data_IF_449500736427
#
_entry.id   IF_449500736427
#
_cell.length_a   1.000
_cell.length_b   1.000
_cell.length_c   1.000
_cell.angle_alpha   90.00
_cell.angle_beta   90.00
_cell.angle_gamma   90.00
#
_symmetry.space_group_name_H-M   'P 1'
#
loop_
_entity.id
_entity.type
_entity.pdbx_description
1 polymer ?
#
# COMPACT_ATOMS: atom_id res chain seq x y z
N UNK A 1 -26.69 22.99 -43.24
CA UNK A 1 -27.20 21.80 -42.63
C UNK A 1 -26.43 20.58 -42.93
N UNK A 2 -25.85 19.52 -42.87
CA UNK A 2 -25.26 18.45 -43.31
C UNK A 2 -25.81 17.51 -43.64
N UNK A 3 -26.94 17.46 -42.97
CA UNK A 3 -28.11 16.54 -42.85
C UNK A 3 -29.08 16.86 -44.20
N UNK A 4 -29.88 18.18 -44.23
CA UNK A 4 -30.14 18.62 -45.48
C UNK A 4 -29.41 18.23 -46.47
N UNK A 5 -28.20 18.59 -46.64
CA UNK A 5 -27.34 18.43 -47.98
C UNK A 5 -27.24 16.63 -47.96
N UNK A 6 -27.12 15.98 -47.02
CA UNK A 6 -27.59 14.43 -47.39
C UNK A 6 -28.75 13.91 -47.44
N UNK A 7 -29.45 14.12 -47.50
CA UNK A 7 -31.01 13.89 -47.87
C UNK A 7 -30.97 14.55 -49.42
N UNK A 8 -30.76 15.94 -49.67
CA UNK A 8 -30.68 16.62 -51.08
C UNK A 8 -29.95 15.38 -52.02
N UNK A 9 -28.92 14.80 -51.88
CA UNK A 9 -27.82 13.89 -52.71
C UNK A 9 -28.77 12.59 -52.83
N UNK A 10 -29.77 12.23 -52.01
CA UNK A 10 -30.96 11.04 -52.08
C UNK A 10 -29.88 10.23 -51.10
N UNK A 11 -28.85 10.45 -50.02
CA UNK A 11 -28.30 9.65 -48.78
C UNK A 11 -29.24 9.36 -47.90
N UNK A 12 -29.07 8.09 -47.02
CA UNK A 12 -30.15 7.67 -46.19
C UNK A 12 -29.79 8.28 -44.91
N UNK A 13 -30.13 8.87 -44.13
CA UNK A 13 -30.06 9.34 -42.58
C UNK A 13 -30.35 8.33 -41.64
N UNK A 14 -30.15 8.06 -40.89
CA UNK A 14 -30.54 7.24 -39.69
C UNK A 14 -30.15 8.30 -38.34
N UNK A 15 -30.67 8.36 -37.29
CA UNK A 15 -30.76 8.68 -36.18
C UNK A 15 -30.38 7.07 -35.14
N UNK A 16 -29.33 7.69 -34.17
CA UNK A 16 -29.30 6.99 -33.02
C UNK A 16 -29.24 7.55 -31.94
N UNK A 17 -29.56 6.98 -30.84
CA UNK A 17 -29.61 7.77 -29.55
C UNK A 17 -29.03 7.26 -28.42
N UNK A 18 -28.51 7.82 -27.38
CA UNK A 18 -27.55 7.30 -26.29
C UNK A 18 -28.59 6.84 -25.43
N UNK A 19 -28.04 5.81 -24.61
CA UNK A 19 -28.71 5.32 -23.56
C UNK A 19 -28.65 6.07 -22.00
N UNK A 20 -28.27 7.26 -22.61
CA UNK A 20 -28.40 8.90 -21.39
C UNK A 20 -28.01 9.74 -21.86
N UNK A 21 -28.38 11.11 -21.57
CA UNK A 21 -28.04 12.12 -22.09
C UNK A 21 -26.92 12.58 -21.69
N UNK A 22 -26.53 12.48 -20.76
CA UNK A 22 -25.09 12.55 -20.39
C UNK A 22 -23.72 11.79 -21.90
N UNK A 23 -23.84 11.22 -22.53
CA UNK A 23 -23.31 10.65 -23.14
C UNK A 23 -22.85 11.80 -24.56
N UNK A 24 -23.47 12.74 -24.42
CA UNK A 24 -23.84 14.06 -25.61
C UNK A 24 -23.38 15.20 -24.99
N UNK A 25 -23.15 14.90 -23.96
CA UNK A 25 -23.11 16.16 -23.14
C UNK A 25 -22.01 17.49 -23.76
N UNK A 26 -21.76 17.91 -24.20
CA UNK A 26 -20.45 19.11 -24.01
C UNK A 26 -19.91 19.49 -22.82
N UNK A 27 -18.26 19.66 -23.06
CA UNK A 27 -17.77 20.20 -21.25
C UNK A 27 -17.64 21.42 -22.37
N UNK A 28 -17.82 22.68 -21.79
CA UNK A 28 -16.77 24.02 -22.31
C UNK A 28 -16.92 25.12 -20.53
N UNK A 29 -16.64 24.39 -19.31
CA UNK A 29 -16.81 25.14 -18.03
C UNK A 29 -16.15 23.76 -17.48
N UNK A 30 -15.32 24.27 -16.34
CA UNK A 30 -14.79 23.10 -15.14
C UNK A 30 -16.12 22.64 -14.32
N UNK A 31 -16.88 23.25 -14.44
CA UNK A 31 -18.26 22.78 -13.22
C UNK A 31 -18.88 21.89 -14.41
N UNK A 32 -19.00 21.78 -15.56
CA UNK A 32 -19.60 21.12 -16.46
C UNK A 32 -18.95 19.81 -16.57
N UNK A 33 -17.42 20.09 -16.82
CA UNK A 33 -16.34 18.58 -16.38
C UNK A 33 -16.49 18.12 -14.98
N UNK A 34 -16.72 19.30 -14.04
CA UNK A 34 -17.04 18.10 -12.64
C UNK A 34 -18.70 17.37 -12.33
N UNK A 35 -19.17 17.91 -12.61
CA UNK A 35 -20.54 17.64 -13.41
C UNK A 35 -20.23 16.06 -14.03
N UNK A 36 -20.31 15.95 -14.93
CA UNK A 36 -20.16 15.00 -15.79
C UNK A 36 -19.39 13.82 -15.15
N UNK A 37 -17.46 14.43 -14.55
CA UNK A 37 -16.93 13.09 -13.88
C UNK A 37 -17.91 12.85 -12.90
N UNK A 38 -18.57 13.54 -12.02
CA UNK A 38 -19.76 12.97 -10.71
C UNK A 38 -20.50 11.65 -11.91
N UNK A 39 -21.18 11.95 -12.92
CA UNK A 39 -21.73 11.15 -13.41
C UNK A 39 -20.88 9.76 -14.34
N UNK A 40 -19.88 10.34 -14.39
CA UNK A 40 -19.38 8.95 -14.81
C UNK A 40 -18.81 8.52 -13.73
N UNK A 41 -18.11 8.87 -12.37
CA UNK A 41 -17.97 8.19 -11.04
C UNK A 41 -19.49 6.94 -10.74
N UNK A 42 -20.40 7.83 -10.95
CA UNK A 42 -21.55 7.35 -10.46
C UNK A 42 -22.05 6.24 -10.98
N UNK A 43 -21.82 6.30 -12.43
CA UNK A 43 -21.97 5.13 -13.57
C UNK A 43 -21.07 3.66 -13.22
N UNK A 44 -19.90 4.17 -12.97
CA UNK A 44 -18.79 3.14 -12.56
C UNK A 44 -19.12 2.53 -10.86
N UNK A 45 -19.75 2.99 -10.01
CA UNK A 45 -20.66 2.84 -8.79
C UNK A 45 -21.39 1.62 -8.73
N UNK A 46 -22.24 2.42 -9.41
CA UNK A 46 -23.42 1.15 -10.28
C UNK A 46 -23.37 0.04 -11.13
N UNK A 47 -22.14 0.09 -11.70
CA UNK A 47 -21.78 -1.13 -12.53
C UNK A 47 -20.98 -2.06 -11.81
N UNK A 48 -20.56 -1.59 -10.38
CA UNK A 48 -19.89 -2.29 -9.41
C UNK A 48 -20.59 -3.06 -8.43
N UNK A 49 -22.06 -2.42 -8.08
CA UNK A 49 -22.95 -3.02 -7.28
C UNK A 49 -23.78 -3.53 -7.74
N UNK A 50 -24.37 -3.44 -9.07
CA UNK A 50 -24.31 -4.72 -10.00
C UNK A 50 -24.05 -5.89 -10.23
N UNK A 51 -22.53 -5.75 -10.23
CA UNK A 51 -21.35 -6.73 -10.20
C UNK A 51 -21.21 -7.57 -8.73
N UNK A 52 -22.09 -7.17 -7.85
CA UNK A 52 -21.85 -7.75 -6.11
C UNK A 52 -20.95 -7.07 -5.61
N UNK A 53 -19.94 -6.15 -5.76
CA UNK A 53 -19.47 -5.54 -5.12
C UNK A 53 -19.99 -4.84 -3.88
N UNK A 54 -19.71 -4.57 -2.42
CA UNK A 54 -20.15 -3.77 -1.22
C UNK A 54 -19.65 -2.59 -1.60
N UNK A 55 -20.15 -1.22 -1.40
CA UNK A 55 -19.68 -0.12 -1.35
C UNK A 55 -20.29 0.87 -0.35
N UNK A 56 -19.86 1.14 0.66
CA UNK A 56 -20.05 1.78 1.60
C UNK A 56 -20.73 2.92 1.32
N UNK A 57 -20.37 3.81 0.50
CA UNK A 57 -20.92 5.26 -0.16
C UNK A 57 -20.50 5.16 -1.48
N UNK A 58 -21.41 5.00 -2.72
CA UNK A 58 -21.42 4.72 -4.53
C UNK A 58 -20.96 6.56 -4.63
N UNK A 59 -21.17 7.08 -3.80
CA UNK A 59 -20.81 8.60 -4.15
C UNK A 59 -19.26 9.12 -3.75
N UNK A 60 -19.07 8.10 -2.74
CA UNK A 60 -17.54 8.95 -1.94
C UNK A 60 -16.59 7.69 -2.49
N UNK A 61 -16.59 6.91 -4.03
CA UNK A 61 -15.18 6.82 -4.90
C UNK A 61 -15.17 6.98 -5.61
N UNK A 62 -13.61 7.24 -6.06
CA UNK A 62 -13.28 7.54 -7.16
C UNK A 62 -11.82 6.34 -8.05
N UNK A 63 -12.77 6.46 -9.26
CA UNK A 63 -11.46 5.20 -10.12
C UNK A 63 -11.47 6.22 -11.03
N UNK A 64 -10.27 6.13 -11.40
CA UNK A 64 -9.03 7.14 -12.22
C UNK A 64 -8.02 5.99 -13.16
N UNK A 65 -8.99 4.62 -13.58
CA UNK A 65 -8.25 4.23 -14.67
C UNK A 65 -9.43 2.40 -14.65
N UNK A 66 -9.11 1.68 -14.29
CA UNK A 66 -9.38 0.07 -14.70
C UNK A 66 -9.24 -0.31 -13.27
N UNK A 67 -10.35 -0.87 -12.82
CA UNK A 67 -10.58 -1.20 -11.75
C UNK A 67 -11.48 -2.49 -11.82
N UNK A 68 -10.67 -4.27 -11.43
CA UNK A 68 -11.18 -5.18 -11.72
C UNK A 68 -11.52 -6.13 -10.30
N UNK A 69 -12.60 -6.76 -10.17
CA UNK A 69 -12.65 -7.13 -8.54
C UNK A 69 -13.60 -8.54 -9.32
N UNK A 70 -13.36 -9.17 -7.99
CA UNK A 70 -13.50 -10.67 -7.88
C UNK A 70 -15.16 -10.67 -6.96
N UNK A 71 -15.52 -11.50 -6.21
CA UNK A 71 -16.84 -11.78 -5.55
C UNK A 71 -16.58 -11.17 -4.17
N UNK A 72 -17.65 -10.39 -3.54
CA UNK A 72 -17.55 -10.45 -2.15
C UNK A 72 -16.69 -9.19 -1.84
N UNK A 73 -16.16 -8.27 -2.38
CA UNK A 73 -15.25 -7.49 -2.57
C UNK A 73 -16.03 -6.00 -1.70
N UNK A 74 -15.11 -5.51 -0.66
CA UNK A 74 -16.04 -4.36 0.08
C UNK A 74 -15.10 -3.54 -0.17
N UNK A 75 -15.70 -2.19 0.04
CA UNK A 75 -14.74 -0.77 -0.47
C UNK A 75 -15.30 0.15 0.11
N UNK A 76 -14.83 0.84 1.49
CA UNK A 76 -15.80 1.58 2.28
C UNK A 76 -15.18 2.73 1.52
N UNK A 77 -15.61 4.01 2.56
CA UNK A 77 -15.60 5.50 1.65
C UNK A 77 -14.43 6.80 1.29
N UNK A 78 -14.88 7.19 0.04
CA UNK A 78 -12.81 7.73 0.12
C UNK A 78 -12.05 7.08 -0.22
N UNK A 79 -12.28 6.31 -1.23
CA UNK A 79 -11.23 5.51 -1.57
C UNK A 79 -11.18 6.02 -2.98
N UNK A 80 -9.88 5.86 -3.42
CA UNK A 80 -9.20 6.43 -4.82
C UNK A 80 -8.48 5.18 -5.49
N UNK A 81 -8.44 4.70 -6.73
CA UNK A 81 -7.86 3.71 -7.69
C UNK A 81 -7.51 4.29 -8.82
N UNK A 82 -6.54 4.18 -9.14
CA UNK A 82 -5.78 4.69 -9.98
C UNK A 82 -4.87 3.56 -10.80
N UNK A 83 -4.71 4.17 -12.36
CA UNK A 83 -4.05 3.10 -13.20
C UNK A 83 -4.55 2.00 -13.28
N UNK A 84 -4.22 0.66 -13.58
CA UNK A 84 -4.63 -0.48 -13.00
C UNK A 84 -4.60 -1.35 -11.79
N UNK A 85 -5.87 -1.24 -11.39
CA UNK A 85 -6.22 -1.85 -9.87
C UNK A 85 -6.84 -3.60 -10.10
N UNK A 86 -6.61 -4.37 -8.95
CA UNK A 86 -7.40 -5.67 -9.30
C UNK A 86 -7.27 -6.41 -7.84
N UNK A 87 -8.38 -6.41 -7.18
CA UNK A 87 -9.24 -6.83 -6.16
C UNK A 87 -10.06 -8.13 -6.42
N UNK A 88 -8.97 -9.49 -5.63
CA UNK A 88 -9.12 -10.52 -5.73
C UNK A 88 -10.63 -11.17 -5.18
N UNK A 89 -11.03 -12.10 -5.02
CA UNK A 89 -12.30 -12.07 -4.04
C UNK A 89 -11.73 -12.06 -2.65
N UNK A 90 -13.27 -11.66 -1.97
CA UNK A 90 -13.68 -11.07 -0.86
C UNK A 90 -12.13 -10.02 0.09
N UNK A 91 -12.12 -9.73 -1.18
CA UNK A 91 -10.97 -8.25 -0.61
C UNK A 91 -11.74 -6.90 0.24
N UNK A 92 -10.81 -7.07 1.39
CA UNK A 92 -12.20 -5.40 1.98
C UNK A 92 -10.82 -4.36 2.07
N UNK A 93 -11.22 -2.79 1.49
CA UNK A 93 -10.59 -1.69 1.25
C UNK A 93 -11.43 -0.59 2.39
N UNK A 94 -10.60 -0.42 3.46
CA UNK A 94 -10.94 0.72 4.38
C UNK A 94 -10.89 1.92 4.08
N UNK A 95 -11.35 2.95 4.73
CA UNK A 95 -12.06 4.06 4.06
C UNK A 95 -10.65 4.89 3.78
N UNK A 96 -10.66 5.41 3.29
CA UNK A 96 -9.70 7.27 2.62
C UNK A 96 -8.11 6.07 1.90
N UNK A 97 -7.98 4.47 1.49
CA UNK A 97 -7.34 4.39 1.28
C UNK A 97 -7.12 4.71 -0.78
N UNK A 98 -5.27 4.95 -1.01
CA UNK A 98 -5.20 5.21 -2.25
C UNK A 98 -4.78 3.94 -2.67
N UNK A 99 -4.98 3.54 -3.79
CA UNK A 99 -4.31 2.32 -4.37
C UNK A 99 -4.25 2.67 -6.23
N UNK A 100 -2.57 2.52 -6.30
CA UNK A 100 -2.60 2.71 -7.87
C UNK A 100 -1.55 2.09 -8.46
N UNK A 101 -2.10 0.96 -9.60
CA UNK A 101 -1.45 -0.03 -10.18
C UNK A 101 -0.84 -1.49 -9.22
N UNK A 102 -2.14 -1.70 -8.41
CA UNK A 102 -1.57 -2.79 -7.18
C UNK A 102 -2.92 -3.98 -7.58
N UNK A 103 -2.01 -4.80 -7.53
CA UNK A 103 -2.90 -6.36 -7.28
C UNK A 103 -3.19 -6.90 -5.77
N UNK A 104 -4.22 -7.00 -5.30
CA UNK A 104 -4.37 -7.78 -4.48
C UNK A 104 -5.04 -8.46 -4.22
N UNK A 105 -4.65 -9.68 -3.36
CA UNK A 105 -4.58 -11.53 -3.12
C UNK A 105 -6.12 -11.49 -2.81
N UNK A 106 -6.83 -12.92 -3.05
CA UNK A 106 -7.66 -13.26 -1.96
C UNK A 106 -7.77 -12.66 -0.51
N UNK A 107 -9.27 -12.79 0.39
CA UNK A 107 -9.21 -12.39 1.58
C UNK A 107 -8.33 -11.01 2.13
N UNK A 108 -7.57 -10.44 1.73
CA UNK A 108 -6.90 -9.47 1.78
C UNK A 108 -7.41 -8.24 2.70
N UNK A 109 -7.19 -7.83 3.33
CA UNK A 109 -7.93 -6.61 4.05
C UNK A 109 -6.65 -5.51 4.22
N UNK A 110 -7.13 -4.40 3.35
CA UNK A 110 -6.81 -3.07 3.43
C UNK A 110 -7.48 -2.03 4.78
N UNK A 111 -6.73 -1.75 5.92
CA UNK A 111 -7.34 -0.69 7.02
C UNK A 111 -6.89 1.16 6.66
N UNK A 112 -7.59 1.30 7.50
CA UNK A 112 -7.73 2.89 6.97
C UNK A 112 -6.58 3.73 6.34
N UNK A 113 -6.90 4.41 5.40
CA UNK A 113 -5.44 5.40 5.35
C UNK A 113 -4.04 5.00 4.71
N UNK A 114 -4.36 3.89 4.22
CA UNK A 114 -2.60 3.63 3.08
C UNK A 114 -2.99 4.06 2.14
N UNK A 115 -1.72 4.05 1.57
CA UNK A 115 -0.97 4.28 0.32
C UNK A 115 -0.37 3.54 -0.53
N UNK A 116 -0.52 2.72 -1.45
CA UNK A 116 -0.42 1.33 -1.61
C UNK A 116 -0.35 2.05 -3.64
N UNK A 117 1.54 1.84 -3.59
CA UNK A 117 1.59 1.88 -5.40
C UNK A 117 2.66 1.38 -5.86
N UNK A 118 2.16 0.85 -7.22
CA UNK A 118 3.07 -0.32 -7.80
C UNK A 118 3.34 -1.71 -7.24
N UNK A 119 2.36 -2.20 -6.02
CA UNK A 119 2.76 -3.37 -5.58
C UNK A 119 1.51 -4.58 -5.61
N UNK A 120 2.68 -5.59 -5.45
CA UNK A 120 1.54 -7.17 -5.55
C UNK A 120 1.29 -7.51 -4.01
N UNK A 121 0.47 -8.01 -3.66
CA UNK A 121 -0.28 -8.38 -2.48
C UNK A 121 -0.62 -9.40 -2.19
N UNK A 122 -0.08 -10.53 -1.88
CA UNK A 122 -0.58 -12.05 -1.37
C UNK A 122 -1.76 -12.00 -0.79
N UNK A 123 -2.67 -13.22 -0.82
CA UNK A 123 -3.52 -13.48 -0.69
C UNK A 123 -3.58 -13.60 1.36
N UNK A 124 -4.51 -13.45 2.27
CA UNK A 124 -4.90 -13.66 3.36
C UNK A 124 -3.81 -12.40 4.51
N UNK A 125 -3.86 -11.21 3.24
CA UNK A 125 -2.79 -10.52 3.94
C UNK A 125 -3.20 -9.42 4.85
N UNK A 126 -2.86 -8.52 6.19
CA UNK A 126 -3.21 -7.74 6.47
C UNK A 126 -2.49 -6.46 7.09
N UNK A 127 -3.04 -5.00 5.90
CA UNK A 127 -2.00 -3.88 5.57
C UNK A 127 -2.73 -2.74 6.25
N UNK A 128 -2.20 -2.26 7.16
CA UNK A 128 -2.09 -1.06 7.70
C UNK A 128 -2.80 -1.05 9.16
N UNK A 129 -3.40 0.19 10.05
CA UNK A 129 -3.95 1.18 9.04
C UNK A 129 -2.09 2.51 8.62
N UNK A 130 -2.50 3.35 8.25
CA UNK A 130 -1.16 4.13 7.77
C UNK A 130 -0.16 4.07 7.25
N UNK A 131 -0.14 2.61 6.58
CA UNK A 131 0.98 2.24 5.58
C UNK A 131 0.83 2.35 4.54
N UNK A 132 2.22 2.24 4.24
CA UNK A 132 3.05 3.13 2.86
C UNK A 132 3.50 1.72 2.18
N UNK A 133 3.09 1.46 0.83
CA UNK A 133 3.66 0.74 -0.16
C UNK A 133 3.98 1.41 -1.18
N UNK A 134 5.15 1.25 -1.55
CA UNK A 134 6.03 1.77 -2.53
C UNK A 134 6.33 1.14 -3.50
N UNK A 135 6.84 1.66 -4.95
CA UNK A 135 6.97 0.82 -6.41
C UNK A 135 7.94 -0.22 -6.12
N UNK A 136 7.34 -1.37 -6.58
CA UNK A 136 8.50 -2.75 -6.40
C UNK A 136 8.10 -3.36 -4.93
N UNK A 137 7.34 -2.84 -4.31
CA UNK A 137 6.83 -3.70 -3.13
C UNK A 137 5.80 -5.39 -3.44
N UNK A 138 6.51 -6.17 -2.47
CA UNK A 138 6.17 -7.97 -3.30
C UNK A 138 5.40 -7.93 -1.85
N UNK A 139 4.31 -8.44 -1.52
CA UNK A 139 4.40 -9.29 -0.26
C UNK A 139 3.63 -10.67 -0.55
N UNK A 140 4.02 -11.43 0.45
CA UNK A 140 3.36 -12.89 0.19
C UNK A 140 2.23 -13.02 0.78
N UNK A 141 1.53 -14.61 0.68
CA UNK A 141 0.74 -14.69 1.79
C UNK A 141 -0.15 -14.55 3.08
N UNK A 142 -0.23 -14.17 4.14
CA UNK A 142 -0.35 -13.88 5.50
C UNK A 142 0.04 -13.16 6.09
N UNK A 143 0.72 -12.16 5.58
CA UNK A 143 1.98 -11.03 5.27
C UNK A 143 1.39 -10.22 6.27
N UNK A 144 1.59 -9.27 7.25
CA UNK A 144 0.86 -8.43 7.93
C UNK A 144 2.15 -7.20 8.68
N UNK A 145 1.30 -6.08 7.54
CA UNK A 145 1.95 -4.81 7.73
C UNK A 145 1.14 -3.44 8.51
N UNK A 146 1.90 -3.39 9.69
CA UNK A 146 1.15 -2.35 10.65
C UNK A 146 1.49 -0.96 10.14
N UNK A 147 1.05 -0.21 11.18
CA UNK A 147 0.77 1.01 11.37
C UNK A 147 2.03 2.07 11.20
N UNK A 148 2.09 2.54 10.52
CA UNK A 148 3.41 3.81 10.11
C UNK A 148 4.69 2.85 9.50
N UNK A 149 3.99 2.12 8.86
CA UNK A 149 5.59 1.02 8.10
C UNK A 149 5.30 1.78 6.82
N UNK A 150 6.63 1.71 6.38
CA UNK A 150 6.86 1.94 4.74
C UNK A 150 7.73 0.71 4.35
N UNK A 151 7.44 0.42 3.12
CA UNK A 151 7.75 -0.79 2.33
C UNK A 151 8.36 0.19 1.09
N UNK A 152 9.60 -0.36 0.48
CA UNK A 152 10.12 -0.06 -0.86
C UNK A 152 10.65 -1.03 -1.46
N UNK A 153 10.56 -1.55 -2.75
CA UNK A 153 11.44 -2.27 -3.82
C UNK A 153 12.28 -3.58 -2.92
N UNK A 154 11.41 -4.23 -2.30
CA UNK A 154 11.64 -5.54 -1.10
C UNK A 154 10.37 -6.29 -0.76
N UNK A 155 10.74 -7.64 -0.64
CA UNK A 155 9.63 -8.92 -0.81
C UNK A 155 9.38 -9.32 0.53
N UNK A 156 8.43 -9.55 1.34
CA UNK A 156 8.59 -9.84 2.44
C UNK A 156 7.51 -11.33 1.78
N UNK A 157 8.43 -12.42 2.43
CA UNK A 157 7.69 -13.69 2.38
C UNK A 157 6.36 -14.24 2.97
N UNK A 158 5.68 -15.13 3.15
CA UNK A 158 4.77 -15.74 3.62
C UNK A 158 4.93 -15.55 5.43
N UNK A 159 3.86 -15.64 5.93
CA UNK A 159 3.77 -14.94 7.35
C UNK A 159 4.34 -14.21 8.15
N UNK A 160 4.93 -13.57 7.53
CA UNK A 160 5.98 -12.38 7.91
C UNK A 160 5.38 -11.39 8.60
N UNK A 161 5.91 -10.50 9.71
CA UNK A 161 5.07 -9.24 10.34
C UNK A 161 6.20 -8.15 10.19
N UNK A 162 5.79 -7.06 10.11
CA UNK A 162 6.38 -5.78 10.41
C UNK A 162 4.78 -4.62 10.72
N UNK A 163 5.01 -4.57 12.27
CA UNK A 163 3.49 -4.53 12.31
C UNK A 163 3.92 -2.71 12.98
N UNK A 164 5.01 -2.49 13.34
CA UNK A 164 5.43 -0.92 13.93
C UNK A 164 6.41 0.14 13.31
N UNK A 165 5.90 1.25 13.07
CA UNK A 165 6.88 2.31 12.46
C UNK A 165 8.50 2.04 12.18
N UNK A 166 7.77 1.27 10.90
CA UNK A 166 9.66 0.43 10.56
C UNK A 166 9.80 1.14 8.83
N UNK A 167 11.07 1.55 8.55
CA UNK A 167 11.20 1.45 7.14
C UNK A 167 12.09 0.31 6.79
N UNK A 168 11.45 -0.16 5.60
CA UNK A 168 11.92 -1.64 4.79
C UNK A 168 12.06 -0.93 3.34
N UNK A 169 13.09 -0.76 3.08
CA UNK A 169 13.96 -0.26 1.74
C UNK A 169 15.21 -1.27 1.59
N UNK A 170 14.73 -1.69 -0.26
CA UNK A 170 15.85 -3.03 -0.69
C UNK A 170 16.28 -3.66 0.15
N UNK A 171 14.63 -4.95 0.57
CA UNK A 171 15.41 -6.01 1.48
C UNK A 171 14.43 -7.27 1.19
N UNK A 172 15.20 -8.72 1.24
CA UNK A 172 14.50 -9.54 0.79
C UNK A 172 14.66 -9.91 2.39
N UNK A 173 12.91 -10.30 2.54
CA UNK A 173 12.47 -11.12 4.21
C UNK A 173 11.62 -12.26 3.84
N UNK A 174 12.50 -13.35 4.57
CA UNK A 174 11.90 -14.38 4.51
C UNK A 174 10.57 -15.03 5.14
N UNK A 175 10.31 -15.99 5.07
CA UNK A 175 9.13 -16.51 6.17
C UNK A 175 8.77 -16.29 7.66
N UNK A 176 8.01 -16.46 8.08
CA UNK A 176 7.79 -16.24 9.40
C UNK A 176 8.74 -15.32 10.51
N UNK A 177 8.98 -14.32 9.33
CA UNK A 177 10.07 -13.07 10.11
C UNK A 177 8.99 -12.33 11.09
N UNK A 178 9.71 -12.17 11.70
CA UNK A 178 9.10 -10.54 12.69
C UNK A 178 10.40 -9.78 13.16
N UNK A 179 9.62 -8.36 12.30
CA UNK A 179 10.20 -7.16 13.02
C UNK A 179 10.15 -6.01 13.75
N UNK A 180 10.57 -6.05 14.51
CA UNK A 180 10.33 -5.01 15.70
C UNK A 180 10.00 -3.96 15.32
N UNK A 181 9.17 -3.00 16.11
CA UNK A 181 8.80 -1.73 15.98
C UNK A 181 10.17 -0.57 16.26
N UNK A 182 10.33 0.08 15.01
CA UNK A 182 11.40 0.60 14.74
C UNK A 182 12.53 0.56 14.04
N UNK A 183 12.52 -0.95 13.39
CA UNK A 183 13.48 -1.09 12.20
C UNK A 183 13.70 -0.42 11.35
N UNK A 184 14.81 -0.04 10.92
CA UNK A 184 15.43 0.32 10.00
C UNK A 184 16.10 -0.43 9.36
N UNK A 185 16.26 -0.40 7.34
CA UNK A 185 17.01 -1.31 6.55
C UNK A 185 17.73 0.62 6.61
N UNK A 186 18.70 0.21 6.61
CA UNK A 186 20.00 1.37 6.31
C UNK A 186 20.34 1.44 4.79
N UNK A 187 19.75 1.26 3.86
CA UNK A 187 20.09 1.09 2.43
C UNK A 187 20.75 1.77 1.22
N UNK A 188 20.64 3.03 2.05
CA UNK A 188 21.13 3.77 1.36
C UNK A 188 22.77 4.55 1.92
N UNK A 189 24.04 5.23 1.19
CA UNK A 189 25.39 5.32 1.85
C UNK A 189 25.78 6.91 1.50
N UNK A 190 24.77 7.41 0.56
CA UNK A 190 24.71 8.78 -0.01
C UNK A 190 24.90 8.57 -1.17
N UNK A 191 25.37 7.70 -1.93
CA UNK A 191 25.78 7.43 -3.45
C UNK A 191 25.16 6.19 -4.01
N UNK A 192 24.84 5.00 -3.42
CA UNK A 192 24.75 3.82 -3.89
C UNK A 192 23.91 3.21 -2.38
N UNK A 193 22.76 1.97 -3.26
CA UNK A 193 22.10 1.39 -2.50
C UNK A 193 22.47 -0.17 -2.46
N UNK A 194 22.16 -0.56 -1.00
CA UNK A 194 22.08 -1.82 -0.84
C UNK A 194 20.84 -2.64 -0.45
N UNK A 195 21.22 -4.08 -0.74
CA UNK A 195 20.32 -4.95 0.22
C UNK A 195 20.75 -5.41 1.65
N UNK A 196 19.48 -5.80 2.41
CA UNK A 196 19.46 -6.39 3.54
C UNK A 196 18.68 -7.82 3.09
N UNK A 197 19.44 -8.43 3.76
CA UNK A 197 18.66 -9.95 3.50
C UNK A 197 18.40 -10.27 4.97
N UNK A 198 17.01 -11.11 5.13
CA UNK A 198 16.52 -11.06 6.26
C UNK A 198 15.94 -12.89 5.85
N UNK A 199 16.67 -14.28 6.73
CA UNK A 199 16.40 -15.46 6.06
C UNK A 199 14.67 -15.93 6.96
N UNK A 200 14.72 -16.79 6.91
CA UNK A 200 13.40 -17.65 7.48
C UNK A 200 13.51 -17.42 8.89
N UNK A 201 12.34 -17.55 9.75
CA UNK A 201 12.21 -17.44 10.74
C UNK A 201 13.16 -16.40 11.85
N UNK A 202 13.64 -15.39 11.87
CA UNK A 202 14.23 -14.14 12.18
C UNK A 202 12.93 -13.64 13.37
N UNK A 203 13.81 -13.56 14.36
CA UNK A 203 13.63 -12.04 15.08
C UNK A 203 14.34 -10.77 15.22
N UNK A 204 13.89 -10.09 14.98
CA UNK A 204 14.39 -8.81 14.77
C UNK A 204 13.82 -7.57 15.88
N UNK A 205 14.93 -7.62 17.01
CA UNK A 205 14.52 -6.75 17.90
C UNK A 205 13.75 -5.15 17.72
N UNK A 206 12.99 -4.68 18.84
CA UNK A 206 12.95 -3.05 18.15
C UNK A 206 14.08 -2.22 18.13
N UNK A 207 13.69 -1.19 17.32
CA UNK A 207 14.47 0.33 17.69
C UNK A 207 16.35 -0.67 16.45
N UNK A 208 15.99 -1.59 15.92
CA UNK A 208 17.07 -2.37 15.16
C UNK A 208 17.24 -1.79 14.15
N UNK A 209 18.58 -1.07 13.35
CA UNK A 209 19.67 -0.38 12.34
C UNK A 209 20.23 -1.53 11.55
N UNK A 210 19.46 -2.03 10.70
CA UNK A 210 20.49 -3.08 10.07
C UNK A 210 21.37 -2.22 8.59
N UNK A 211 22.70 -1.68 8.75
CA UNK A 211 23.29 -1.09 7.98
C UNK A 211 23.67 -1.90 6.52
N UNK A 212 22.93 -1.86 5.59
CA UNK A 212 23.20 -2.45 4.59
C UNK A 212 25.01 -2.32 3.59
N UNK A 213 25.26 -3.26 3.27
CA UNK A 213 24.77 -4.68 2.94
C UNK A 213 24.89 -5.53 3.92
N UNK A 214 23.74 -6.57 4.84
CA UNK A 214 24.09 -7.54 5.72
C UNK A 214 22.77 -8.55 5.34
N UNK A 215 23.05 -9.67 6.22
CA UNK A 215 22.44 -10.86 6.30
C UNK A 215 22.09 -11.28 7.26
N UNK A 216 20.75 -11.22 7.82
CA UNK A 216 20.40 -11.74 9.12
C UNK A 216 19.98 -13.87 8.61
N UNK A 217 21.26 -14.25 8.70
CA UNK A 217 20.99 -16.04 8.85
C UNK A 217 19.39 -16.32 9.66
N UNK A 218 19.20 -17.76 8.84
CA UNK A 218 17.98 -18.21 9.45
C UNK A 218 17.71 -18.60 10.59
N UNK A 219 16.92 -18.28 11.24
CA UNK A 219 16.27 -18.35 12.99
C UNK A 219 17.24 -17.84 13.90
N UNK A 220 17.75 -16.58 13.26
CA UNK A 220 18.47 -15.53 14.19
C UNK A 220 17.48 -14.57 15.11
N UNK A 221 18.33 -14.32 16.49
CA UNK A 221 17.80 -12.93 16.94
C UNK A 221 18.35 -11.62 16.91
N UNK A 222 18.11 -10.78 16.56
CA UNK A 222 18.81 -9.64 16.84
C UNK A 222 18.24 -8.73 18.25
N UNK A 223 18.75 -8.60 19.34
CA UNK A 223 18.46 -7.82 20.17
C UNK A 223 17.96 -6.67 20.15
N UNK A 224 16.96 -6.11 21.06
CA UNK A 224 16.64 -4.33 20.56
C UNK A 224 17.39 -3.32 20.56
N UNK A 225 17.46 -2.80 20.09
CA UNK A 225 18.85 -1.38 19.85
C UNK A 225 20.07 -1.86 19.29
N UNK A 226 19.74 -2.87 18.81
CA UNK A 226 21.08 -3.38 17.61
C UNK A 226 21.05 -2.52 16.70
N UNK A 227 22.38 -2.08 16.40
CA UNK A 227 23.25 -1.32 15.08
C UNK A 227 23.99 -2.62 14.58
N UNK A 228 23.34 -3.35 13.75
CA UNK A 228 23.89 -4.33 12.72
C UNK A 228 24.85 -3.79 11.54
N UNK A 229 26.16 -4.14 11.17
CA UNK A 229 26.77 -3.46 10.51
C UNK A 229 27.89 -4.80 9.92
N UNK A 230 27.45 -6.10 10.48
CA UNK A 230 28.23 -7.14 9.96
C UNK A 230 26.88 -8.37 9.49
N UNK A 231 26.83 -9.32 8.84
CA UNK A 231 26.24 -10.42 9.07
C UNK A 231 25.95 -11.03 10.21
N UNK A 232 24.42 -11.46 10.80
CA UNK A 232 24.58 -12.59 12.02
C UNK A 232 24.48 -13.78 11.63
N UNK A 233 24.83 -14.59 11.82
CA UNK A 233 24.92 -16.17 11.91
C UNK A 233 23.37 -16.65 12.30
N UNK A 234 22.85 -17.81 11.53
CA UNK A 234 21.94 -18.45 11.67
C UNK A 234 22.15 -19.21 12.73
N UNK A 235 20.58 -18.65 13.74
CA UNK A 235 20.52 -19.38 15.09
C UNK A 235 20.98 -19.00 16.12
N UNK A 236 21.34 -18.20 16.16
CA UNK A 236 22.24 -16.70 17.13
C UNK A 236 21.84 -15.74 17.48
N UNK A 237 21.57 -15.17 18.96
CA UNK A 237 21.72 -14.12 19.26
C UNK A 237 22.62 -12.88 18.69
N UNK A 238 22.29 -12.02 18.37
CA UNK A 238 23.46 -10.69 17.71
C UNK A 238 22.74 -9.51 18.55
N UNK A 239 24.11 -9.13 19.22
CA UNK A 239 23.52 -7.47 19.91
C UNK A 239 24.63 -6.58 19.55
N UNK A 240 24.44 -5.54 19.79
CA UNK A 240 25.37 -4.43 19.22
C UNK A 240 24.80 -2.88 20.23
N UNK A 241 25.32 -3.06 21.10
CA UNK A 241 24.42 -1.39 21.95
C UNK A 241 25.60 -1.30 23.24
N UNK A 242 25.56 -0.37 23.73
CA UNK A 242 26.70 0.22 24.79
C UNK A 242 26.26 -0.16 25.85
N UNK A 243 26.97 -0.73 26.65
CA UNK A 243 26.74 -0.99 28.22
C UNK A 243 26.18 0.43 29.44
N UNK A 244 24.77 -0.34 29.24
CA UNK A 244 24.55 0.59 30.59
C UNK A 244 25.14 1.10 31.43
N UNK A 245 24.67 2.49 31.79
CA UNK A 245 25.80 3.44 32.77
C UNK A 245 24.65 4.21 33.54
N UNK A 246 24.99 3.89 35.01
CA UNK A 246 23.61 4.90 35.65
C UNK A 246 24.60 5.51 36.11
N UNK A 247 24.04 6.92 36.39
CA UNK A 247 24.68 7.87 37.53
C UNK A 247 24.07 8.11 38.46
N UNK A 248 24.32 7.83 39.83
CA UNK A 248 23.66 8.27 40.99
C UNK A 248 24.41 9.54 41.51
N UNK A 249 23.06 10.18 41.97
CA UNK A 249 23.22 12.11 42.58
C UNK A 249 22.70 12.69 41.22
N UNK A 250 22.77 12.30 40.04
CA UNK A 250 22.75 13.02 39.27
C UNK A 250 21.22 13.57 39.29
N UNK A 251 20.88 15.06 39.14
CA UNK A 251 20.11 16.10 39.20
C UNK A 251 19.44 16.63 37.75
N UNK A 252 18.05 16.93 37.41
CA UNK A 252 17.23 17.17 36.28
C UNK A 252 17.66 18.67 36.42
N UNK A 253 18.46 19.66 35.54
CA UNK A 253 18.13 20.71 35.28
C UNK A 253 16.74 21.50 35.22
N UNK A 254 16.78 22.56 36.52
CA UNK A 254 15.54 23.23 36.46
C UNK A 254 15.62 24.45 35.69
N UNK A 255 14.04 24.95 35.19
CA UNK A 255 14.64 26.40 34.71
C UNK A 255 14.59 27.43 35.92
N UNK A 256 15.60 28.69 35.66
CA UNK A 256 15.78 29.22 36.31
C UNK A 256 14.47 30.42 36.37
N UNK A 257 13.99 30.68 37.04
CA UNK A 257 12.98 31.61 36.96
C UNK A 257 13.69 33.06 36.98
N UNK A 258 13.14 33.98 36.07
CA UNK A 258 13.98 35.15 35.69
C UNK A 258 12.79 36.09 35.97
#
# INVERSE_FOLDING_TARGET
DIVALAVAEGLSVRTAQPDGEWEVLGVNSKVQLAELERVHQRNIADAMLVGGVRLADPARIDVRGELSYGRDVFIDVGCVFEGKVELADAVEVGPYCVLKNVNVGTGTRIAPFCHIEDALIGPDGEIGPYARLRPGTELGPEVRIGNFVEIKKSTVAAQSKVNHLAYIGHAEIGQRVNVGAGTITCNYDGANKYKTIIEDDVFIGSDSQLVAPVTVGHGATLGAGTTLTKDAPPGTLTVSRAKQVTLTGWVRPQKTKK
#
